data_IF_748519476768
#
_entry.id   IF_748519476768
#
_cell.length_a   1.000
_cell.length_b   1.000
_cell.length_c   1.000
_cell.angle_alpha   90.00
_cell.angle_beta   90.00
_cell.angle_gamma   90.00
#
_symmetry.space_group_name_H-M   'P 1'
#
loop_
_entity.id
_entity.type
_entity.pdbx_description
1 polymer ?
#
# COMPACT_ATOMS: atom_id res chain seq x y z
N UNK A 1 -8.18 -7.43 18.85
CA UNK A 1 -6.82 -7.53 19.80
C UNK A 1 -7.30 -5.73 20.80
N UNK A 2 -6.27 -5.97 21.80
CA UNK A 2 -6.33 -4.78 22.68
C UNK A 2 -4.93 -3.80 22.45
N UNK A 3 -4.54 -2.80 22.07
CA UNK A 3 -3.17 -2.56 22.08
C UNK A 3 -2.08 -2.10 22.45
N UNK A 4 -1.65 -2.82 22.65
CA UNK A 4 0.11 -3.05 23.68
C UNK A 4 0.23 -1.45 23.75
N UNK A 5 0.46 -1.23 25.17
CA UNK A 5 0.43 0.49 25.39
C UNK A 5 2.12 0.35 25.47
N UNK A 6 2.88 2.21 25.07
CA UNK A 6 3.80 2.31 25.22
C UNK A 6 4.55 1.65 27.10
N UNK A 7 2.97 2.13 27.66
CA UNK A 7 4.00 1.44 29.16
C UNK A 7 3.93 0.23 29.47
N UNK A 8 3.32 -0.69 29.14
CA UNK A 8 3.85 -1.92 29.01
C UNK A 8 5.23 -2.43 28.23
N UNK A 9 5.58 -1.58 27.29
CA UNK A 9 6.84 -1.78 26.01
C UNK A 9 7.99 -1.42 27.25
N UNK A 10 7.81 -0.03 27.98
CA UNK A 10 8.86 -0.11 28.76
C UNK A 10 8.72 -0.80 30.17
N UNK A 11 7.76 -1.16 30.80
CA UNK A 11 7.74 -1.82 32.02
C UNK A 11 8.46 -3.11 31.76
N UNK A 12 7.85 -3.89 30.77
CA UNK A 12 8.35 -5.00 30.76
C UNK A 12 9.84 -5.22 30.14
N UNK A 13 10.67 -4.50 29.67
CA UNK A 13 12.02 -4.42 28.85
C UNK A 13 12.78 -4.55 30.30
N UNK A 14 13.62 -5.20 30.30
CA UNK A 14 15.10 -5.42 31.10
C UNK A 14 16.06 -4.83 30.65
N UNK A 15 16.22 -4.97 29.23
CA UNK A 15 17.31 -4.24 28.09
C UNK A 15 15.90 -3.11 26.88
N UNK A 16 17.40 -2.40 26.81
CA UNK A 16 16.58 -1.43 25.52
C UNK A 16 17.74 -1.69 24.08
N UNK A 17 16.80 -1.94 23.18
CA UNK A 17 17.49 -2.56 22.12
C UNK A 17 16.96 -1.77 20.75
N UNK A 18 17.84 -1.61 19.60
CA UNK A 18 17.62 -0.57 18.48
C UNK A 18 16.41 -0.54 17.90
N UNK A 19 16.05 -2.08 17.65
CA UNK A 19 14.79 -2.54 17.58
C UNK A 19 13.49 -2.14 18.78
N UNK A 20 13.96 -1.67 20.13
CA UNK A 20 13.02 -1.23 20.88
C UNK A 20 12.30 -0.07 20.57
N UNK A 21 13.72 1.08 19.69
CA UNK A 21 13.02 2.17 19.51
C UNK A 21 11.50 2.20 17.96
N UNK A 22 11.98 1.52 17.37
CA UNK A 22 11.04 1.26 16.68
C UNK A 22 9.44 0.41 17.07
N UNK A 23 9.77 -0.72 18.07
CA UNK A 23 8.58 -0.70 18.43
C UNK A 23 7.59 0.17 19.26
N UNK A 24 8.55 1.32 19.91
CA UNK A 24 8.33 2.51 20.81
C UNK A 24 7.11 3.52 19.82
N UNK A 25 8.15 3.89 18.66
CA UNK A 25 7.38 4.86 17.81
C UNK A 25 6.32 4.54 17.15
N UNK A 26 6.69 2.87 16.81
CA UNK A 26 4.78 2.23 15.79
C UNK A 26 3.86 2.10 16.90
N UNK A 27 4.23 2.00 18.20
CA UNK A 27 3.33 1.97 19.24
C UNK A 27 2.66 3.48 19.39
N UNK A 28 3.11 4.26 19.22
CA UNK A 28 3.10 5.85 19.56
C UNK A 28 2.25 6.12 18.64
N UNK A 29 2.01 5.73 17.23
CA UNK A 29 1.29 6.04 16.55
C UNK A 29 -0.15 4.80 16.15
N UNK A 30 0.08 4.24 16.88
CA UNK A 30 -0.84 2.98 16.68
C UNK A 30 -2.33 3.16 16.35
N UNK A 31 -2.64 4.79 16.46
CA UNK A 31 -4.17 4.66 15.84
C UNK A 31 -4.39 6.26 15.04
N UNK A 32 -3.17 6.51 14.52
CA UNK A 32 -3.35 7.55 13.25
C UNK A 32 -2.72 6.61 11.85
N UNK A 33 -2.72 7.70 10.58
CA UNK A 33 -2.69 7.31 9.53
C UNK A 33 -1.04 6.89 9.43
N UNK A 34 -0.42 7.56 9.90
CA UNK A 34 1.18 7.76 9.89
C UNK A 34 2.08 6.45 10.10
N UNK A 35 1.08 5.58 11.24
CA UNK A 35 1.52 4.06 11.64
C UNK A 35 1.54 3.09 10.53
N UNK A 36 0.77 3.18 9.19
CA UNK A 36 1.82 2.39 7.92
C UNK A 36 2.64 2.95 7.39
N UNK A 37 2.92 4.03 6.86
CA UNK A 37 4.33 4.33 6.72
C UNK A 37 5.19 4.21 7.32
N UNK A 38 5.63 4.27 8.83
CA UNK A 38 6.29 3.65 9.68
C UNK A 38 6.96 2.52 9.44
N UNK A 39 5.46 1.48 9.50
CA UNK A 39 5.81 0.11 9.44
C UNK A 39 6.59 -0.38 8.31
N UNK A 40 6.11 0.18 6.71
CA UNK A 40 7.31 -0.35 5.89
C UNK A 40 8.51 0.35 6.17
N UNK A 41 9.11 1.44 6.62
CA UNK A 41 10.31 1.91 7.16
C UNK A 41 10.96 0.70 8.12
N UNK A 42 10.23 0.18 9.19
CA UNK A 42 10.26 -0.37 9.92
C UNK A 42 10.97 -2.61 10.12
N UNK A 43 11.97 -2.33 10.80
CA UNK A 43 12.91 -4.06 10.41
C UNK A 43 11.85 -4.84 10.21
N UNK A 44 11.50 -5.93 10.49
CA UNK A 44 10.75 -7.23 10.71
C UNK A 44 10.19 -7.45 12.11
N UNK A 45 10.80 -7.24 12.45
CA UNK A 45 11.22 -7.44 14.00
C UNK A 45 10.65 -6.62 14.66
N UNK A 46 10.00 -5.52 14.62
CA UNK A 46 9.33 -4.71 14.89
C UNK A 46 7.69 -4.16 14.36
N UNK A 47 7.43 -5.02 13.16
CA UNK A 47 6.44 -5.15 12.28
C UNK A 47 5.08 -5.71 13.20
N UNK A 48 5.50 -6.76 14.18
CA UNK A 48 4.02 -7.23 14.84
C UNK A 48 3.72 -6.21 15.84
N UNK A 49 4.03 -5.06 16.13
CA UNK A 49 2.98 -3.40 17.03
C UNK A 49 2.25 -2.75 15.58
N UNK A 50 2.76 -3.20 14.23
CA UNK A 50 1.85 -2.46 13.44
C UNK A 50 0.04 -2.88 13.65
N UNK A 51 -0.73 -1.88 14.29
CA UNK A 51 -2.24 -2.86 14.10
C UNK A 51 -2.83 -3.76 13.09
N UNK A 52 -3.05 -4.96 12.92
CA UNK A 52 -3.84 -5.66 12.77
C UNK A 52 -4.70 -5.11 11.84
N UNK A 53 -5.23 -6.08 10.37
CA UNK A 53 -6.01 -5.72 9.58
C UNK A 53 -7.24 -4.97 10.12
N UNK A 54 -7.83 -3.57 9.88
CA UNK A 54 -9.02 -3.07 9.92
C UNK A 54 -9.91 -3.44 8.50
N UNK A 55 -11.49 -3.65 8.97
CA UNK A 55 -11.94 -4.22 8.06
C UNK A 55 -11.95 -3.07 6.92
N UNK A 56 -11.65 -1.73 6.77
CA UNK A 56 -11.57 -1.58 5.38
C UNK A 56 -10.15 -1.69 4.69
N UNK A 57 -8.95 -2.33 5.76
CA UNK A 57 -7.91 -2.15 5.08
C UNK A 57 -7.99 -3.71 4.41
N UNK A 58 -8.43 -4.93 5.25
CA UNK A 58 -9.14 -6.16 4.53
C UNK A 58 -9.45 -5.63 3.32
N UNK A 59 -10.72 -5.19 3.12
CA UNK A 59 -11.37 -4.65 1.74
C UNK A 59 -10.78 -4.00 0.83
N UNK A 60 -10.00 -3.68 1.20
CA UNK A 60 -8.92 -2.55 0.44
C UNK A 60 -8.24 -3.66 -0.54
N UNK A 61 -7.74 -4.39 0.70
CA UNK A 61 -6.45 -5.60 0.24
C UNK A 61 -7.29 -6.33 -1.08
N UNK A 62 -8.32 -7.11 -0.69
CA UNK A 62 -9.39 -8.03 -1.22
C UNK A 62 -10.00 -7.06 -3.00
N UNK A 63 -9.79 -5.76 -2.88
CA UNK A 63 -9.93 -4.91 -4.18
C UNK A 63 -8.50 -5.32 -4.78
N UNK A 64 -7.71 -4.74 -4.41
CA UNK A 64 -6.64 -4.71 -5.04
C UNK A 64 -6.12 -6.29 -5.74
N UNK A 65 -6.38 -6.93 -4.64
CA UNK A 65 -5.86 -9.02 -5.15
C UNK A 65 -6.93 -9.22 -6.56
N UNK A 66 -8.38 -8.80 -6.11
CA UNK A 66 -9.24 -8.24 -7.08
C UNK A 66 -8.76 -7.80 -8.61
N UNK A 67 -7.76 -6.19 -8.43
CA UNK A 67 -7.80 -5.84 -9.63
C UNK A 67 -6.89 -6.58 -10.31
N UNK A 68 -5.75 -7.44 -9.78
CA UNK A 68 -4.74 -7.93 -10.10
C UNK A 68 -5.35 -9.08 -10.70
N UNK A 69 -6.19 -10.04 -9.86
CA UNK A 69 -6.48 -11.00 -10.71
C UNK A 69 -7.66 -11.61 -11.40
N UNK A 70 -8.25 -10.14 -11.72
CA UNK A 70 -9.84 -10.05 -12.30
C UNK A 70 -9.02 -9.83 -14.21
N UNK A 71 -8.00 -9.38 -14.72
CA UNK A 71 -7.91 -9.48 -15.94
C UNK A 71 -7.11 -11.02 -16.65
N UNK A 72 -6.41 -11.31 -15.75
CA UNK A 72 -5.74 -13.00 -15.84
C UNK A 72 -6.92 -13.58 -16.14
N UNK A 73 -8.26 -13.63 -14.78
CA UNK A 73 -9.09 -14.54 -14.47
C UNK A 73 -10.02 -14.40 -16.67
N UNK A 74 -10.01 -13.06 -16.48
CA UNK A 74 -10.82 -12.64 -17.88
C UNK A 74 -9.92 -13.51 -19.08
N UNK A 75 -8.95 -13.15 -19.05
CA UNK A 75 -8.09 -13.84 -20.24
C UNK A 75 -7.82 -15.05 -19.91
N UNK A 76 -7.83 -16.25 -19.09
CA UNK A 76 -7.62 -17.18 -19.44
C UNK A 76 -8.79 -17.77 -19.24
N UNK A 77 -10.05 -17.18 -19.08
CA UNK A 77 -11.11 -17.73 -19.36
C UNK A 77 -11.62 -17.91 -21.21
N UNK A 78 -11.16 -16.75 -21.54
CA UNK A 78 -11.35 -16.60 -23.43
C UNK A 78 -10.36 -17.55 -23.98
N UNK A 79 -9.23 -17.88 -23.37
CA UNK A 79 -8.20 -18.44 -24.36
C UNK A 79 -8.38 -20.15 -23.79
N UNK A 80 -9.14 -20.34 -22.78
CA UNK A 80 -9.46 -21.80 -22.69
C UNK A 80 -10.99 -21.90 -23.20
N UNK A 81 -11.55 -21.11 -23.79
CA UNK A 81 -12.68 -20.86 -23.90
C UNK A 81 -12.05 -21.07 -26.60
N UNK A 82 -11.09 -21.07 -26.45
CA UNK A 82 -10.52 -20.93 -27.88
C UNK A 82 -10.02 -22.66 -28.07
N UNK A 83 -9.13 -22.79 -26.95
CA UNK A 83 -8.37 -24.52 -27.03
C UNK A 83 -9.22 -25.32 -26.43
N UNK A 84 -10.64 -25.28 -26.06
CA UNK A 84 -11.25 -26.50 -25.08
C UNK A 84 -12.14 -26.90 -26.52
N UNK A 85 -12.76 -26.69 -27.54
CA UNK A 85 -13.55 -27.15 -28.38
C UNK A 85 -14.81 -26.57 -28.49
N UNK A 86 -15.01 -25.29 -28.10
CA UNK A 86 -16.28 -24.56 -27.58
C UNK A 86 -17.11 -25.37 -26.86
N UNK A 87 -16.95 -26.51 -25.92
CA UNK A 87 -17.97 -26.89 -25.06
C UNK A 87 -18.59 -25.88 -24.17
N UNK A 88 -17.85 -25.02 -23.99
CA UNK A 88 -18.57 -23.57 -22.79
C UNK A 88 -19.28 -22.54 -24.06
N UNK A 89 -20.05 -21.91 -23.23
CA UNK A 89 -20.57 -20.61 -23.83
C UNK A 89 -19.47 -19.88 -24.02
N UNK A 90 -19.29 -19.16 -25.13
CA UNK A 90 -18.49 -17.48 -25.64
C UNK A 90 -18.53 -16.57 -23.81
N UNK A 91 -16.96 -16.57 -23.15
CA UNK A 91 -17.25 -16.11 -22.19
C UNK A 91 -17.32 -14.24 -22.06
N UNK A 92 -17.35 -13.83 -23.15
CA UNK A 92 -17.41 -12.55 -23.23
C UNK A 92 -18.02 -11.44 -22.54
N UNK A 93 -19.41 -11.97 -21.92
CA UNK A 93 -19.71 -11.15 -21.11
C UNK A 93 -19.15 -11.19 -19.00
N UNK A 94 -18.59 -12.32 -19.06
CA UNK A 94 -17.88 -12.84 -18.08
C UNK A 94 -16.86 -11.83 -18.10
N UNK A 95 -15.98 -12.14 -18.59
CA UNK A 95 -14.58 -11.20 -18.76
C UNK A 95 -15.10 -9.57 -18.73
N UNK A 96 -16.01 -9.17 -19.86
CA UNK A 96 -16.28 -7.57 -19.29
C UNK A 96 -16.75 -7.50 -17.94
N UNK A 97 -17.01 -8.38 -17.29
CA UNK A 97 -17.79 -8.19 -15.68
C UNK A 97 -16.75 -7.76 -14.94
N UNK A 98 -16.14 -8.77 -15.13
CA UNK A 98 -15.06 -8.78 -14.02
C UNK A 98 -13.87 -7.75 -14.34
N UNK A 99 -13.83 -7.07 -15.54
CA UNK A 99 -12.89 -6.19 -16.11
C UNK A 99 -13.34 -4.72 -15.71
N UNK A 100 -14.89 -4.48 -16.02
CA UNK A 100 -15.37 -3.58 -15.09
C UNK A 100 -15.66 -3.45 -13.91
N UNK A 101 -15.48 -4.17 -12.92
CA UNK A 101 -15.50 -4.23 -11.99
C UNK A 101 -14.36 -3.76 -11.38
N UNK A 102 -13.20 -4.28 -11.89
CA UNK A 102 -11.96 -3.96 -11.75
C UNK A 102 -11.74 -2.69 -12.17
N UNK A 103 -11.76 -1.61 -13.47
CA UNK A 103 -12.17 -0.44 -13.48
C UNK A 103 -12.32 0.29 -13.07
N UNK A 104 -13.95 0.12 -12.34
CA UNK A 104 -14.37 1.08 -10.94
C UNK A 104 -13.25 0.97 -9.68
N UNK A 105 -12.63 -0.03 -9.61
CA UNK A 105 -11.94 -0.17 -8.16
C UNK A 105 -10.47 0.69 -8.63
N UNK A 106 -9.94 0.59 -9.86
CA UNK A 106 -8.42 1.19 -10.27
C UNK A 106 -9.18 2.59 -10.04
N UNK A 107 -10.59 3.01 -10.84
CA UNK A 107 -10.87 4.86 -10.85
C UNK A 107 -11.28 5.23 -9.35
N UNK A 108 -11.43 4.53 -8.85
CA UNK A 108 -11.32 4.97 -6.88
C UNK A 108 -10.33 5.15 -6.69
N UNK A 109 -9.29 3.89 -6.66
CA UNK A 109 -7.98 4.05 -6.50
C UNK A 109 -7.44 5.00 -6.65
N UNK A 110 -7.24 5.57 -8.53
CA UNK A 110 -6.42 6.99 -8.67
C UNK A 110 -7.47 7.90 -8.60
N UNK A 111 -8.43 8.16 -8.08
CA UNK A 111 -9.31 9.51 -7.06
C UNK A 111 -8.18 9.70 -5.61
N UNK A 112 -8.32 8.53 -5.18
CA UNK A 112 -8.01 8.00 -3.80
C UNK A 112 -6.31 9.21 -3.88
N UNK A 113 -5.66 8.25 -5.35
CA UNK A 113 -4.45 8.89 -5.01
C UNK A 113 -4.20 10.28 -5.65
N UNK A 114 -5.11 11.22 -6.28
CA UNK A 114 -5.15 12.63 -6.10
C UNK A 114 -5.51 12.98 -4.98
N UNK A 115 -6.64 12.55 -4.13
CA UNK A 115 -7.06 13.35 -3.15
C UNK A 115 -6.16 12.94 -1.97
N UNK A 116 -5.28 12.30 -1.87
CA UNK A 116 -4.39 11.43 -1.04
C UNK A 116 -2.84 11.31 -1.56
N UNK A 117 -2.18 12.29 -2.18
CA UNK A 117 -0.79 11.90 -2.96
C UNK A 117 0.06 10.69 -1.78
N UNK A 118 0.70 9.36 -2.36
CA UNK A 118 1.90 9.13 -1.62
C UNK A 118 2.85 8.51 -2.63
N UNK A 119 3.71 8.54 -2.06
CA UNK A 119 4.69 7.63 -2.96
C UNK A 119 5.04 6.83 -3.47
N UNK A 120 4.81 6.05 -4.53
CA UNK A 120 5.25 4.92 -5.39
C UNK A 120 5.58 4.46 -6.27
N UNK A 121 6.30 2.91 -6.13
CA UNK A 121 7.44 2.66 -6.56
C UNK A 121 6.79 2.69 -8.71
N UNK A 122 7.85 3.26 -9.06
CA UNK A 122 7.83 2.99 -10.70
C UNK A 122 6.98 1.44 -11.21
N UNK A 123 7.74 0.88 -11.34
CA UNK A 123 7.96 -0.77 -11.00
C UNK A 123 6.66 -1.02 -10.42
N UNK A 124 5.93 -0.80 -9.47
CA UNK A 124 4.25 -1.46 -9.07
C UNK A 124 3.48 -0.96 -9.71
N UNK A 125 3.95 0.51 -10.27
CA UNK A 125 2.43 1.37 -11.28
C UNK A 125 2.23 0.95 -12.54
N UNK A 126 3.78 0.30 -12.97
CA UNK A 126 4.29 -0.85 -14.24
C UNK A 126 3.86 -1.85 -14.27
N UNK A 127 3.99 -2.24 -12.95
CA UNK A 127 3.53 -4.31 -12.96
C UNK A 127 1.76 -4.19 -13.16
N UNK A 128 1.40 -3.27 -12.51
CA UNK A 128 0.09 -2.88 -12.27
C UNK A 128 -0.69 -2.59 -13.47
N UNK A 129 0.02 -1.49 -14.55
CA UNK A 129 -0.30 -1.11 -15.37
C UNK A 129 -0.56 -2.58 -16.81
N UNK A 130 0.52 -3.30 -16.82
CA UNK A 130 0.71 -4.27 -17.48
C UNK A 130 0.18 -5.56 -17.06
N UNK A 131 -0.43 -5.86 -16.22
CA UNK A 131 -1.16 -7.00 -15.84
C UNK A 131 -2.87 -7.19 -16.29
N UNK A 132 -3.00 -5.71 -16.76
CA UNK A 132 -4.06 -4.87 -17.17
C UNK A 132 -3.81 -5.40 -18.90
N UNK A 133 -3.34 -4.25 -19.18
CA UNK A 133 -2.90 -4.46 -20.42
C UNK A 133 -2.89 -5.54 -21.78
N UNK A 134 -1.27 -7.02 -20.79
CA UNK A 134 -1.42 -8.08 -21.54
C UNK A 134 -2.81 -8.65 -21.59
N UNK A 135 -2.97 -8.98 -20.87
CA UNK A 135 -4.30 -10.14 -20.71
C UNK A 135 -5.82 -9.14 -21.30
N UNK A 136 -5.57 -7.68 -21.39
CA UNK A 136 -6.91 -7.16 -22.07
C UNK A 136 -7.15 -7.32 -23.08
N UNK A 137 -5.56 -7.13 -24.25
CA UNK A 137 -5.26 -7.37 -25.20
C UNK A 137 -5.63 -8.40 -26.03
N UNK A 138 -5.30 -9.79 -25.06
CA UNK A 138 -5.41 -11.34 -25.58
C UNK A 138 -6.79 -11.30 -25.25
N UNK A 139 -7.78 -10.70 -24.68
CA UNK A 139 -9.45 -10.69 -24.40
C UNK A 139 -9.82 -10.28 -26.08
N UNK A 140 -9.44 -9.11 -26.27
CA UNK A 140 -9.79 -8.10 -27.29
C UNK A 140 -9.89 -8.73 -28.27
N UNK A 141 -8.41 -9.67 -28.41
CA UNK A 141 -7.79 -10.29 -29.99
C UNK A 141 -8.67 -11.47 -30.29
N UNK A 142 -8.63 -11.93 -28.99
CA UNK A 142 -10.08 -14.03 -29.00
C UNK A 142 -11.08 -13.26 -29.44
N UNK A 143 -12.16 -12.07 -28.63
CA UNK A 143 -12.97 -11.84 -29.19
C UNK A 143 -13.23 -11.18 -30.55
N UNK A 144 -12.42 -10.75 -31.14
CA UNK A 144 -12.83 -10.11 -32.65
C UNK A 144 -12.62 -10.73 -33.87
N UNK A 145 -11.21 -11.65 -33.06
CA UNK A 145 -11.06 -12.91 -34.00
C UNK A 145 -11.93 -14.19 -34.14
N UNK A 146 -11.80 -15.01 -33.37
CA UNK A 146 -12.34 -16.56 -32.94
C UNK A 146 -13.40 -16.49 -32.51
N UNK A 147 -13.57 -14.83 -31.86
CA UNK A 147 -15.36 -14.54 -31.24
C UNK A 147 -16.06 -13.90 -32.44
N UNK A 148 -15.77 -13.47 -33.18
CA UNK A 148 -16.32 -12.88 -34.00
C UNK A 148 -17.58 -12.88 -34.17
N UNK A 149 -17.91 -14.43 -34.99
CA UNK A 149 -19.26 -14.88 -35.27
C UNK A 149 -19.99 -14.72 -34.14
N UNK A 150 -19.77 -14.99 -32.89
CA UNK A 150 -20.94 -14.02 -31.75
C UNK A 150 -20.82 -13.08 -30.95
N UNK A 151 -20.16 -12.02 -31.96
CA UNK A 151 -20.42 -10.38 -31.65
C UNK A 151 -21.73 -10.11 -32.46
N UNK A 152 -22.63 -9.89 -31.25
CA UNK A 152 -23.70 -9.45 -31.85
C UNK A 152 -24.61 -8.78 -30.86
N UNK A 153 -25.31 -7.42 -31.22
CA UNK A 153 -26.17 -6.58 -30.28
C UNK A 153 -25.50 -6.14 -29.15
N UNK A 154 -25.87 -6.88 -28.06
CA UNK A 154 -25.11 -6.30 -26.34
C UNK A 154 -23.10 -6.61 -26.59
N UNK A 155 -22.99 -7.65 -26.80
CA UNK A 155 -21.74 -8.17 -27.27
C UNK A 155 -20.48 -7.21 -27.14
N UNK A 156 -20.86 -5.96 -27.88
CA UNK A 156 -19.99 -4.84 -28.27
C UNK A 156 -19.65 -3.79 -27.09
N UNK A 157 -20.75 -4.30 -26.12
CA UNK A 157 -20.39 -3.81 -24.55
C UNK A 157 -19.42 -3.85 -23.99
N UNK A 158 -19.52 -5.34 -24.18
CA UNK A 158 -18.05 -5.93 -23.00
C UNK A 158 -16.93 -5.85 -23.75
N UNK A 159 -16.94 -5.99 -25.45
CA UNK A 159 -15.39 -5.20 -26.28
C UNK A 159 -14.57 -4.07 -26.06
N UNK A 160 -16.08 -2.85 -25.74
CA UNK A 160 -15.63 -1.29 -25.20
C UNK A 160 -15.39 -1.61 -23.96
N UNK A 161 -15.99 -2.23 -22.99
CA UNK A 161 -15.45 -2.29 -21.47
C UNK A 161 -13.55 -2.61 -21.58
N UNK A 162 -13.47 -3.16 -22.07
CA UNK A 162 -12.67 -4.23 -22.22
C UNK A 162 -11.38 -3.34 -22.72
N UNK A 163 -11.67 -2.57 -24.37
CA UNK A 163 -10.91 -1.45 -24.31
C UNK A 163 -10.70 -0.62 -23.61
N UNK A 164 -11.72 0.45 -23.13
CA UNK A 164 -11.48 1.51 -21.79
C UNK A 164 -10.16 0.72 -20.80
N UNK A 165 -10.36 -0.46 -20.25
CA UNK A 165 -9.48 -0.66 -18.83
C UNK A 165 -8.24 -0.87 -20.04
N UNK A 166 -7.66 -0.96 -20.83
CA UNK A 166 -6.44 -1.51 -21.79
C UNK A 166 -6.44 -0.07 -21.88
N UNK A 167 -7.02 1.11 -22.32
CA UNK A 167 -7.04 2.72 -22.33
C UNK A 167 -6.78 3.21 -21.19
N UNK A 168 -7.05 2.98 -20.36
CA UNK A 168 -6.63 3.48 -18.81
C UNK A 168 -5.37 3.28 -17.99
N UNK A 169 -5.35 1.72 -18.48
CA UNK A 169 -3.78 1.47 -18.00
C UNK A 169 -2.65 1.65 -18.87
N UNK A 170 -2.76 1.82 -19.84
CA UNK A 170 -1.88 2.51 -20.84
C UNK A 170 -1.61 4.18 -20.43
N UNK A 171 -2.91 4.96 -20.18
CA UNK A 171 -2.55 6.29 -19.47
C UNK A 171 -2.04 6.36 -18.27
N UNK A 172 -2.02 5.31 -17.46
CA UNK A 172 -1.30 5.20 -15.96
C UNK A 172 -0.07 4.91 -15.83
N UNK A 173 0.11 3.94 -17.40
CA UNK A 173 1.22 3.30 -18.11
C UNK A 173 2.60 4.72 -18.54
N UNK A 174 2.10 5.11 -19.14
CA UNK A 174 2.79 6.70 -19.67
C UNK A 174 2.65 7.96 -18.54
N UNK A 175 1.83 8.12 -18.29
CA UNK A 175 1.90 9.11 -16.84
C UNK A 175 3.02 8.91 -15.53
N UNK A 176 3.20 7.59 -15.50
CA UNK A 176 3.99 7.03 -14.60
C UNK A 176 3.31 7.21 -12.77
N UNK A 177 4.51 7.12 -12.07
CA UNK A 177 4.27 7.63 -10.17
C UNK A 177 3.96 9.06 -10.35
N UNK A 178 3.13 9.76 -10.58
CA UNK A 178 3.31 10.79 -10.08
C UNK A 178 1.91 11.52 -9.05
N UNK A 179 2.29 12.25 -8.10
CA UNK A 179 3.07 13.91 -8.47
C UNK A 179 3.69 14.35 -8.09
N UNK A 180 4.58 15.61 -8.90
CA UNK A 180 5.86 16.45 -9.13
C UNK A 180 5.30 16.99 -7.30
N UNK A 181 4.44 17.42 -6.96
CA UNK A 181 4.52 18.27 -5.55
C UNK A 181 3.75 17.14 -4.31
N UNK A 182 3.83 15.84 -4.68
CA UNK A 182 3.60 14.54 -3.43
C UNK A 182 4.84 14.33 -3.27
N UNK A 183 4.46 13.20 -1.84
CA UNK A 183 6.06 12.55 -1.17
C UNK A 183 6.23 11.65 -2.62
N UNK A 184 8.39 12.18 -2.62
CA UNK A 184 8.84 11.18 -3.79
C UNK A 184 9.29 9.71 -3.00
N UNK A 185 9.86 9.75 -1.44
CA UNK A 185 9.98 8.23 -1.07
C UNK A 185 9.07 8.02 0.18
N UNK A 186 9.43 6.98 0.64
CA UNK A 186 8.58 6.24 1.98
C UNK A 186 9.16 6.80 3.21
N UNK A 187 10.49 7.87 3.02
CA UNK A 187 10.18 8.75 4.15
C UNK A 187 9.31 9.78 4.32
N UNK A 188 9.07 10.68 3.75
CA UNK A 188 8.24 11.33 2.47
C UNK A 188 6.95 11.42 2.78
N UNK A 189 6.19 10.31 2.64
CA UNK A 189 5.23 9.49 2.82
C UNK A 189 4.73 9.90 4.42
N UNK A 190 5.79 9.43 5.23
CA UNK A 190 5.91 9.31 6.88
C UNK A 190 5.26 10.56 7.13
N UNK A 191 6.21 11.80 6.60
CA UNK A 191 6.40 13.07 7.07
C UNK A 191 4.81 13.73 6.55
N UNK A 192 4.02 13.40 5.10
CA UNK A 192 3.03 13.81 4.93
C UNK A 192 1.95 13.25 5.68
N UNK A 193 2.08 11.81 6.39
CA UNK A 193 1.02 11.18 6.85
C UNK A 193 1.07 12.28 7.85
N UNK A 194 2.13 12.69 8.86
CA UNK A 194 2.38 12.97 10.25
C UNK A 194 1.77 14.62 9.56
N UNK A 195 1.82 15.02 8.74
CA UNK A 195 1.74 16.46 8.96
C UNK A 195 -0.33 16.47 8.83
N UNK A 196 -1.04 15.18 8.29
CA UNK A 196 -2.50 14.98 8.65
C UNK A 196 -3.29 14.41 9.77
N UNK A 197 -2.48 14.94 10.44
CA UNK A 197 -2.96 14.23 12.22
C UNK A 197 -3.24 15.53 12.76
N UNK A 198 -4.05 15.45 13.82
CA UNK A 198 -4.54 17.16 14.27
C UNK A 198 -3.67 17.28 15.28
N UNK A 199 -3.20 18.91 15.01
CA UNK A 199 -2.28 19.30 16.04
C UNK A 199 -2.19 18.63 17.65
N UNK A 200 -3.27 18.55 18.12
CA UNK A 200 -3.66 18.42 19.73
C UNK A 200 -3.55 16.50 19.70
N UNK A 201 -4.24 16.14 18.66
CA UNK A 201 -3.67 14.44 18.74
C UNK A 201 -1.81 14.24 18.28
N UNK A 202 -1.31 15.60 17.67
CA UNK A 202 0.09 15.19 17.79
C UNK A 202 0.98 15.47 18.89
N UNK A 203 0.47 16.49 19.47
CA UNK A 203 1.11 16.74 20.82
C UNK A 203 0.88 15.81 21.45
N UNK A 204 -0.05 14.84 21.66
CA UNK A 204 -0.52 13.83 22.95
C UNK A 204 0.40 12.97 22.42
N UNK A 205 0.75 12.68 21.52
CA UNK A 205 1.74 11.37 20.70
C UNK A 205 2.70 11.65 21.69
N UNK A 206 3.43 12.90 20.74
CA UNK A 206 4.77 13.17 20.80
C UNK A 206 4.76 13.55 22.95
N UNK A 207 4.01 13.82 23.89
CA UNK A 207 4.25 13.59 25.29
C UNK A 207 4.14 12.48 25.66
N UNK A 208 3.23 11.61 25.18
CA UNK A 208 3.58 9.85 25.79
C UNK A 208 4.94 9.21 25.51
N UNK A 209 5.07 9.67 24.09
CA UNK A 209 6.47 9.31 23.80
C UNK A 209 7.64 9.71 24.43
N UNK A 210 7.50 11.38 25.12
CA UNK A 210 8.82 12.13 25.49
C UNK A 210 8.56 11.61 27.02
N UNK A 211 7.38 11.05 27.43
CA UNK A 211 7.16 10.89 29.02
C UNK A 211 8.12 9.17 29.25
N UNK A 212 7.86 8.57 27.98
CA UNK A 212 8.03 6.97 28.22
C UNK A 212 9.57 7.16 27.70
N UNK A 213 10.60 8.03 26.93
CA UNK A 213 11.34 8.06 26.74
C UNK A 213 12.46 8.50 28.85
N UNK A 214 11.55 9.41 29.51
CA UNK A 214 12.21 9.69 30.05
C UNK A 214 12.07 8.73 31.82
N UNK A 215 10.92 7.92 31.18
CA UNK A 215 11.00 6.65 32.14
C UNK A 215 12.31 5.60 32.04
N UNK A 216 12.38 4.97 30.74
CA UNK A 216 13.82 4.50 30.25
C UNK A 216 14.87 4.78 30.55
N UNK A 217 15.27 6.40 31.06
CA UNK A 217 16.67 6.89 31.39
C UNK A 217 16.44 7.18 32.76
N UNK A 218 15.44 7.37 33.48
CA UNK A 218 15.23 7.31 34.88
C UNK A 218 15.20 5.53 35.98
N UNK A 219 15.05 4.56 34.93
CA UNK A 219 14.98 2.94 35.03
C UNK A 219 16.65 2.74 34.57
N UNK A 220 17.46 3.58 34.18
CA UNK A 220 18.83 3.33 33.33
C UNK A 220 18.58 2.16 32.37
N UNK A 221 18.05 2.20 31.83
CA UNK A 221 17.51 1.41 29.98
C UNK A 221 18.52 1.93 28.96
N UNK A 222 18.53 3.23 29.48
CA UNK A 222 19.42 4.26 28.01
C UNK A 222 20.13 5.23 29.08
N UNK A 223 21.40 5.82 28.17
CA UNK A 223 22.25 6.62 28.93
C UNK A 223 21.65 7.99 28.60
N UNK A 224 21.72 9.24 29.86
CA UNK A 224 21.30 10.53 29.33
C UNK A 224 21.50 11.33 28.10
N UNK A 225 22.23 10.90 27.86
CA UNK A 225 22.92 11.20 26.01
C UNK A 225 21.94 10.72 25.39
N UNK A 226 21.91 9.47 25.10
CA UNK A 226 20.95 8.80 24.55
C UNK A 226 18.90 9.53 24.56
N UNK A 227 18.79 9.82 25.99
CA UNK A 227 17.65 10.33 25.98
C UNK A 227 17.68 11.84 25.45
N UNK A 228 18.34 12.58 26.11
CA UNK A 228 18.10 13.67 25.41
C UNK A 228 18.63 13.67 23.59
N UNK A 229 18.84 12.78 23.05
CA UNK A 229 18.97 13.28 21.41
C UNK A 229 17.18 12.34 21.39
N UNK A 230 17.24 11.89 22.12
CA UNK A 230 15.89 11.04 21.86
C UNK A 230 14.69 12.19 22.03
N UNK A 231 14.59 12.79 23.09
CA UNK A 231 13.38 13.79 22.91
C UNK A 231 13.61 15.17 22.16
N UNK A 232 15.12 15.37 21.23
CA UNK A 232 15.10 16.37 20.41
C UNK A 232 14.35 15.94 18.81
N UNK A 233 13.65 14.67 18.69
CA UNK A 233 13.26 14.22 17.42
C UNK A 233 11.74 14.50 17.57
N UNK A 234 12.03 14.99 16.01
CA UNK A 234 10.74 15.17 15.27
C UNK A 234 9.65 14.09 15.35
N UNK A 235 8.44 14.17 16.07
CA UNK A 235 7.43 13.43 15.44
C UNK A 235 7.96 12.24 13.80
N UNK A 236 7.79 10.83 14.33
CA UNK A 236 7.96 10.00 13.14
C UNK A 236 9.38 9.72 12.85
N UNK A 237 10.48 10.54 13.62
CA UNK A 237 11.93 10.05 13.22
C UNK A 237 12.44 9.61 14.37
N UNK A 238 12.26 9.33 15.20
CA UNK A 238 12.82 8.93 16.79
C UNK A 238 13.58 7.73 16.17
N UNK A 239 13.20 6.78 15.95
CA UNK A 239 13.94 5.93 15.49
C UNK A 239 14.65 5.28 14.05
N UNK A 240 14.15 6.17 13.43
CA UNK A 240 15.06 7.01 11.72
C UNK A 240 16.29 7.64 12.56
N UNK A 241 16.17 8.01 13.60
CA UNK A 241 17.64 8.63 14.49
C UNK A 241 18.26 7.81 15.53
N UNK A 242 17.90 7.11 15.61
CA UNK A 242 18.79 6.19 17.44
C UNK A 242 18.70 4.84 16.72
N UNK A 243 18.52 4.54 14.88
CA UNK A 243 18.37 3.16 14.87
C UNK A 243 18.93 2.97 13.53
N UNK A 244 18.96 3.76 13.02
CA UNK A 244 19.22 4.30 11.25
C UNK A 244 19.85 2.53 10.78
N UNK A 245 20.54 2.17 11.75
CA UNK A 245 20.95 1.06 11.14
C UNK A 245 20.02 -0.52 10.50
N UNK A 246 19.21 -0.15 11.03
CA UNK A 246 17.73 -1.16 11.14
C UNK A 246 16.91 -0.42 10.95
N UNK A 247 16.87 0.53 9.97
CA UNK A 247 15.68 0.75 8.39
C UNK A 247 15.85 0.30 7.73
N UNK A 248 14.88 -0.52 7.16
CA UNK A 248 15.44 -1.26 5.62
C UNK A 248 15.70 -0.56 4.83
N UNK A 249 16.04 -1.18 4.50
CA UNK A 249 16.84 -0.51 3.53
C UNK A 249 16.21 -0.03 2.66
N UNK A 250 15.99 1.30 1.99
CA UNK A 250 15.28 1.23 0.65
C UNK A 250 16.28 0.82 -0.20
N UNK A 251 15.84 0.10 -1.56
CA UNK A 251 16.42 -0.35 -2.54
C UNK A 251 17.06 0.66 -3.71
N UNK A 252 16.34 1.63 -3.41
CA UNK A 252 16.63 3.06 -4.16
C UNK A 252 18.23 3.81 -3.33
N UNK A 253 18.74 3.23 -2.57
CA UNK A 253 20.49 4.23 -2.53
C UNK A 253 21.25 3.35 -3.08
N UNK A 254 21.00 2.37 -3.74
CA UNK A 254 21.68 1.30 -4.80
C UNK A 254 21.79 1.70 -6.26
N UNK A 255 21.31 2.69 -6.63
CA UNK A 255 21.35 3.21 -8.01
C UNK A 255 21.99 4.55 -8.10
#
# INVERSE_FOLDING_TARGET
MTARSLTELVDEASSWTPVDWWRLELRSFSRTPAQRPLAVLAPAEAMSEHRGVTLGSFLQGLAYLFAVAAPVIAAAAMVRWVLGDTAYDFPLAFAGTITLVSLLVTGWSELQRLRHPRASRASAVRTLALIHVIPGLITALIALTAGAPFLQGGAWVWIAVVAADIVVHVVILIRGPLPASGPQNERENLQWSIREIPPGTLAEITARRDAAIRRLADRGLIEPGTATRALTTAPGELALTLAPELQKSDPQRSR
#
